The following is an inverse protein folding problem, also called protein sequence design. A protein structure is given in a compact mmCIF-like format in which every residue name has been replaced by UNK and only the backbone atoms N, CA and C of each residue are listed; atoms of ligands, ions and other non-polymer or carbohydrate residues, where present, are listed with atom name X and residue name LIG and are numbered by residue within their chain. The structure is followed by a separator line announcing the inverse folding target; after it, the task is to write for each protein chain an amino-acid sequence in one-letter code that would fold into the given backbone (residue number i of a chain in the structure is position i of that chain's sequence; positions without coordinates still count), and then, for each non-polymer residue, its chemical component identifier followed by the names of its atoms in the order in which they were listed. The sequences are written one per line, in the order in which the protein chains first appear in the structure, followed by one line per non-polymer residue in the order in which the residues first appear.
data_IF_653711077296
#
_entry.id   IF_653711077296
#
_cell.length_a   1.000
_cell.length_b   1.000
_cell.length_c   1.000
_cell.angle_alpha   90.00
_cell.angle_beta   90.00
_cell.angle_gamma   90.00
#
_symmetry.space_group_name_H-M   'P 1'
#
loop_
_entity.id
_entity.type
_entity.pdbx_description
1 polymer ?
#
# COMPACT_ATOMS: atom_id res chain seq x y z
N UNK A 1 22.01 10.64 -19.16
CA UNK A 1 23.01 12.13 -18.97
C UNK A 1 23.33 13.32 -20.19
N UNK A 2 22.42 14.17 -20.34
CA UNK A 2 23.51 15.25 -20.99
C UNK A 2 24.73 15.24 -21.05
N UNK A 3 25.65 15.03 -21.83
CA UNK A 3 26.83 14.41 -21.69
C UNK A 3 27.51 16.68 -21.60
N UNK A 4 26.79 17.65 -21.93
CA UNK A 4 27.35 18.64 -21.58
C UNK A 4 26.96 19.55 -20.46
N UNK A 5 25.70 19.21 -20.21
CA UNK A 5 25.06 20.03 -19.22
C UNK A 5 25.49 19.32 -17.48
N UNK A 6 25.31 18.10 -17.92
CA UNK A 6 25.27 17.20 -16.98
C UNK A 6 24.03 16.77 -15.97
N UNK A 7 23.24 17.01 -16.90
CA UNK A 7 21.44 16.70 -16.28
C UNK A 7 20.82 14.96 -16.43
N UNK A 8 20.92 14.83 -15.35
CA UNK A 8 20.21 13.57 -16.14
C UNK A 8 18.24 13.48 -15.93
N UNK A 9 17.80 12.83 -17.09
CA UNK A 9 17.05 12.57 -17.63
C UNK A 9 16.19 11.73 -17.40
N UNK A 10 14.98 12.02 -17.27
CA UNK A 10 13.81 10.14 -17.32
C UNK A 10 13.61 10.06 -18.36
N UNK A 11 13.65 9.04 -19.13
CA UNK A 11 13.65 8.88 -20.98
C UNK A 11 12.43 7.65 -20.95
N UNK A 12 11.62 7.56 -19.58
CA UNK A 12 10.34 6.99 -19.88
C UNK A 12 9.22 6.97 -18.37
N UNK A 13 8.14 6.68 -18.33
CA UNK A 13 7.67 6.67 -17.23
C UNK A 13 8.13 5.74 -16.44
N UNK A 14 7.91 6.15 -15.12
CA UNK A 14 8.28 5.99 -13.76
C UNK A 14 7.48 5.14 -13.05
N UNK A 15 7.36 4.41 -12.36
CA UNK A 15 6.26 3.06 -11.92
C UNK A 15 7.04 2.62 -10.44
N UNK A 16 6.59 3.12 -9.03
CA UNK A 16 7.31 3.00 -8.04
C UNK A 16 7.01 1.29 -7.87
N UNK A 17 6.45 0.85 -8.03
CA UNK A 17 5.59 -0.66 -7.56
C UNK A 17 6.72 -1.38 -8.52
N UNK A 18 6.45 -1.04 -9.56
CA UNK A 18 7.86 -1.59 -11.00
C UNK A 18 9.19 -1.86 -10.23
N UNK A 19 9.68 -0.37 -9.99
CA UNK A 19 10.98 0.13 -9.33
C UNK A 19 10.78 1.25 -8.38
N UNK A 20 10.96 0.91 -7.39
CA UNK A 20 11.01 2.18 -6.40
C UNK A 20 12.67 2.96 -6.39
N UNK A 21 13.88 2.13 -6.79
CA UNK A 21 14.97 2.55 -6.53
C UNK A 21 15.65 2.63 -7.74
N UNK A 22 16.84 3.56 -8.49
CA UNK A 22 17.76 3.26 -9.07
C UNK A 22 19.29 3.77 -8.20
N UNK A 23 20.09 2.57 -8.67
CA UNK A 23 21.29 2.64 -8.68
C UNK A 23 22.63 3.16 -9.62
N UNK A 24 22.91 4.36 -9.87
CA UNK A 24 23.68 4.82 -10.77
C UNK A 24 24.89 5.17 -10.38
N UNK A 25 26.16 4.73 -11.71
CA UNK A 25 27.12 5.19 -11.67
C UNK A 25 27.89 6.12 -12.33
N UNK A 26 28.15 7.22 -11.85
CA UNK A 26 28.76 8.36 -12.88
C UNK A 26 29.97 8.35 -12.68
N UNK A 27 30.31 8.42 -14.17
CA UNK A 27 31.90 8.89 -14.49
C UNK A 27 32.34 9.86 -14.97
N UNK A 28 33.52 10.53 -14.64
CA UNK A 28 33.71 11.75 -15.76
C UNK A 28 34.85 11.53 -16.62
N UNK A 29 34.59 11.66 -17.86
CA UNK A 29 35.74 11.14 -18.72
C UNK A 29 36.40 12.21 -19.72
N UNK A 30 37.50 12.09 -20.22
CA UNK A 30 38.28 12.90 -21.11
C UNK A 30 37.41 12.92 -22.24
N UNK A 31 37.29 13.09 -23.35
CA UNK A 31 37.39 12.91 -25.11
C UNK A 31 38.26 11.80 -25.77
N UNK A 32 39.12 11.54 -25.08
CA UNK A 32 40.24 10.59 -25.53
C UNK A 32 39.95 9.15 -24.91
N UNK A 33 38.45 9.26 -23.74
CA UNK A 33 38.40 7.94 -23.35
C UNK A 33 39.03 7.84 -21.75
N UNK A 34 40.01 8.62 -21.29
CA UNK A 34 40.97 8.66 -19.79
C UNK A 34 39.74 9.32 -18.88
N UNK A 35 39.52 8.46 -17.88
CA UNK A 35 38.37 8.83 -16.12
C UNK A 35 38.90 9.21 -16.04
N UNK A 36 38.70 10.82 -15.46
CA UNK A 36 39.32 11.25 -14.95
C UNK A 36 38.79 11.20 -13.19
N UNK A 37 37.82 11.26 -13.07
CA UNK A 37 36.59 11.13 -11.68
C UNK A 37 35.96 9.72 -12.06
N UNK A 38 35.47 8.91 -10.67
CA UNK A 38 34.49 8.05 -10.50
C UNK A 38 34.92 6.36 -10.86
N UNK A 39 33.57 5.68 -10.27
CA UNK A 39 32.87 5.37 -10.98
C UNK A 39 31.70 6.22 -9.37
N UNK A 40 31.60 7.54 -9.33
CA UNK A 40 30.38 7.75 -8.09
C UNK A 40 28.75 7.91 -7.74
N UNK A 41 28.71 6.93 -6.92
CA UNK A 41 27.37 6.48 -6.98
C UNK A 41 26.23 7.53 -6.68
N UNK A 42 24.73 7.60 -7.68
CA UNK A 42 23.98 8.31 -7.40
C UNK A 42 22.65 7.65 -7.27
N UNK A 43 22.21 7.44 -5.99
CA UNK A 43 20.63 7.11 -5.64
C UNK A 43 19.76 8.06 -5.72
N UNK A 44 18.68 7.37 -6.73
CA UNK A 44 17.29 7.74 -7.36
C UNK A 44 15.98 6.90 -6.77
N UNK A 45 15.55 7.84 -5.74
CA UNK A 45 13.96 7.50 -5.04
C UNK A 45 12.99 7.53 -6.01
N UNK A 46 11.99 6.80 -6.46
CA UNK A 46 10.92 6.98 -7.39
C UNK A 46 9.49 7.59 -5.94
N UNK A 47 8.80 8.51 -6.33
CA UNK A 47 8.26 8.80 -5.02
C UNK A 47 6.73 7.99 -5.04
N UNK A 48 6.21 7.76 -4.29
CA UNK A 48 4.94 6.98 -4.75
C UNK A 48 3.64 8.03 -4.69
N UNK A 49 2.82 7.52 -5.56
CA UNK A 49 1.28 7.89 -5.65
C UNK A 49 0.30 7.17 -5.58
N UNK A 50 -0.56 7.75 -4.63
CA UNK A 50 -2.12 7.19 -4.65
C UNK A 50 -3.15 6.16 -6.21
N UNK A 51 -2.08 5.44 -6.58
CA UNK A 51 -2.96 5.00 -8.14
C UNK A 51 -2.82 3.61 -8.12
N UNK A 52 -2.73 2.87 -6.76
CA UNK A 52 -3.30 1.27 -6.77
C UNK A 52 -4.87 1.29 -5.26
N UNK A 53 -5.44 0.40 -5.77
CA UNK A 53 -6.52 0.44 -5.36
C UNK A 53 -7.04 -0.68 -4.41
N UNK A 54 -7.37 -0.74 -3.00
CA UNK A 54 -7.33 -1.97 -1.75
C UNK A 54 -8.05 -2.95 -2.86
N UNK A 55 -7.69 -3.90 -2.67
CA UNK A 55 -8.45 -5.57 -2.92
C UNK A 55 -8.45 -5.80 -1.89
N UNK A 56 -9.54 -6.73 -1.41
CA UNK A 56 -10.22 -7.89 -0.32
C UNK A 56 -9.31 -9.27 -0.75
N UNK A 57 -8.73 -9.69 0.37
CA UNK A 57 -7.85 -11.26 0.02
C UNK A 57 -8.92 -12.33 0.13
N UNK A 58 -9.96 -11.83 0.00
CA UNK A 58 -11.47 -12.60 -0.12
C UNK A 58 -12.13 -11.96 -0.42
N UNK A 59 -13.19 -12.67 -1.75
CA UNK A 59 -14.50 -12.54 -2.49
C UNK A 59 -15.24 -12.47 -1.36
N UNK A 60 -15.53 -13.47 -0.55
CA UNK A 60 -16.86 -13.81 0.55
C UNK A 60 -15.95 -14.34 1.86
N UNK A 61 -15.78 -13.52 3.21
CA UNK A 61 -15.46 -14.19 4.32
C UNK A 61 -17.02 -15.02 4.91
N UNK A 62 -16.80 -15.95 5.55
CA UNK A 62 -17.81 -17.04 6.59
C UNK A 62 -17.18 -17.04 7.61
N UNK A 63 -18.43 -16.81 8.47
CA UNK A 63 -18.06 -17.01 9.96
C UNK A 63 -19.23 -18.23 10.58
N UNK A 64 -18.74 -18.46 11.77
CA UNK A 64 -20.41 -18.90 12.17
C UNK A 64 -20.24 -18.94 13.95
N UNK A 65 -21.13 -18.33 14.37
CA UNK A 65 -20.85 -18.32 15.49
C UNK A 65 -21.75 -18.95 16.68
N UNK A 66 -21.73 -18.79 17.69
CA UNK A 66 -22.58 -19.61 19.04
C UNK A 66 -23.39 -18.62 19.11
N UNK A 67 -24.52 -18.92 19.93
CA UNK A 67 -25.35 -18.01 20.62
C UNK A 67 -24.61 -17.25 22.12
N UNK A 68 -23.73 -18.22 22.42
CA UNK A 68 -22.76 -17.57 23.85
C UNK A 68 -21.84 -16.23 23.37
N UNK A 69 -21.77 -16.13 22.09
CA UNK A 69 -20.45 -15.27 21.66
C UNK A 69 -20.99 -13.87 22.39
N UNK A 70 -19.58 -13.10 22.94
CA UNK A 70 -19.84 -11.87 23.83
C UNK A 70 -19.71 -10.63 23.08
N UNK A 71 -20.62 -9.90 22.67
CA UNK A 71 -19.83 -8.56 22.13
C UNK A 71 -18.82 -8.06 22.32
N UNK A 72 -18.17 -7.46 21.68
CA UNK A 72 -17.08 -6.84 21.54
C UNK A 72 -16.15 -7.98 21.06
N UNK A 73 -16.03 -8.71 21.60
CA UNK A 73 -15.11 -9.77 20.77
C UNK A 73 -14.76 -9.96 19.41
N UNK A 74 -14.09 -9.83 18.73
CA UNK A 74 -13.52 -10.19 17.13
C UNK A 74 -13.87 -11.61 16.72
N UNK A 75 -14.91 -12.08 16.40
CA UNK A 75 -14.65 -13.37 15.42
C UNK A 75 -14.29 -14.02 14.39
N UNK A 76 -13.66 -12.18 13.26
CA UNK A 76 -13.54 -12.78 11.93
C UNK A 76 -12.72 -11.70 11.54
N UNK A 77 -11.57 -11.35 10.83
CA UNK A 77 -10.20 -10.55 10.10
C UNK A 77 -11.02 -10.14 8.72
N UNK A 78 -11.59 -9.14 8.76
CA UNK A 78 -11.08 -8.99 7.10
C UNK A 78 -9.85 -8.78 6.54
N UNK A 79 -9.47 -8.87 5.66
CA UNK A 79 -7.90 -8.53 5.05
C UNK A 79 -8.08 -7.79 3.79
N UNK A 80 -7.39 -6.67 3.62
CA UNK A 80 -7.31 -6.26 2.36
C UNK A 80 -5.35 -5.74 2.27
N UNK A 81 -5.14 -5.60 1.04
CA UNK A 81 -3.95 -5.12 0.38
C UNK A 81 -4.12 -3.89 -0.14
N UNK A 82 -3.45 -3.07 -0.25
CA UNK A 82 -2.94 -2.20 -1.29
C UNK A 82 -1.22 -2.19 -1.42
N UNK A 83 -0.92 -1.51 -2.74
CA UNK A 83 0.34 -2.21 -3.11
C UNK A 83 1.11 -0.84 -3.02
N UNK A 84 0.52 0.48 -2.84
CA UNK A 84 1.17 1.87 -2.85
C UNK A 84 2.31 1.85 -1.85
N UNK A 85 3.19 3.09 -1.39
CA UNK A 85 4.37 2.65 -0.26
C UNK A 85 4.05 2.39 0.93
N UNK A 86 4.10 1.02 1.77
CA UNK A 86 3.68 0.56 2.78
C UNK A 86 3.94 1.85 4.42
N UNK A 87 3.04 2.17 4.83
CA UNK A 87 3.05 2.96 5.59
C UNK A 87 3.09 4.38 5.65
N UNK A 88 2.73 4.85 4.34
CA UNK A 88 2.01 5.91 3.96
C UNK A 88 0.72 6.36 4.28
N UNK A 89 0.36 7.42 3.96
CA UNK A 89 -1.32 7.47 3.58
C UNK A 89 -2.20 6.76 2.37
N UNK A 90 -0.73 6.76 1.69
CA UNK A 90 -1.66 5.90 0.19
C UNK A 90 -1.82 4.54 0.54
N UNK A 91 -1.07 3.81 1.00
CA UNK A 91 -1.56 2.56 1.93
C UNK A 91 -2.31 2.22 3.80
N UNK A 92 -3.19 3.45 3.93
CA UNK A 92 -3.62 3.70 4.62
C UNK A 92 -4.95 2.97 4.70
N UNK A 93 -5.45 1.80 5.09
CA UNK A 93 -6.62 0.68 4.61
C UNK A 93 -7.49 1.16 6.08
N UNK A 94 -9.08 1.72 5.23
CA UNK A 94 -10.01 1.82 6.50
C UNK A 94 -11.32 0.78 5.89
N UNK A 95 -11.93 -0.04 6.86
CA UNK A 95 -13.03 -0.75 6.43
C UNK A 95 -14.29 -0.21 7.01
N UNK A 96 -14.93 -0.23 6.28
CA UNK A 96 -16.54 -0.06 6.99
C UNK A 96 -17.50 -0.75 6.25
N UNK A 97 -18.74 -0.74 7.26
CA UNK A 97 -19.61 -1.86 7.23
C UNK A 97 -20.76 -0.98 6.13
N UNK A 98 -21.25 -1.16 5.10
CA UNK A 98 -22.63 0.03 4.12
C UNK A 98 -23.69 -0.76 4.76
N UNK A 99 -23.81 -2.32 4.60
CA UNK A 99 -25.45 -2.24 5.35
C UNK A 99 -25.30 -3.46 6.14
N UNK A 100 -26.13 -3.93 6.91
CA UNK A 100 -26.70 -5.30 8.06
C UNK A 100 -27.99 -6.19 7.31
N UNK A 101 -28.07 -7.44 7.14
CA UNK A 101 -29.27 -7.76 7.00
C UNK A 101 -29.52 -9.20 7.00
N UNK A 102 -30.04 -9.34 8.18
CA UNK A 102 -31.98 -8.97 8.51
C UNK A 102 -31.40 -7.75 9.30
N UNK A 103 -32.71 -6.65 9.22
CA UNK A 103 -31.83 -5.34 10.52
C UNK A 103 -32.47 -5.89 11.55
N UNK A 104 -33.16 -6.93 11.90
CA UNK A 104 -33.85 -7.60 13.22
C UNK A 104 -32.95 -8.35 13.90
N UNK A 105 -32.47 -8.39 15.29
CA UNK A 105 -32.95 -7.48 15.83
C UNK A 105 -32.73 -6.03 15.99
N UNK A 106 -31.51 -5.74 15.47
CA UNK A 106 -31.39 -4.68 14.95
C UNK A 106 -30.33 -4.46 13.87
N UNK A 107 -30.23 -3.42 13.23
CA UNK A 107 -29.67 -3.40 12.39
C UNK A 107 -27.97 -2.85 12.54
N UNK A 108 -27.44 -2.94 13.71
CA UNK A 108 -26.26 -2.29 14.10
C UNK A 108 -25.57 -3.71 14.60
N UNK A 109 -26.04 -4.75 14.22
CA UNK A 109 -25.76 -5.85 15.19
C UNK A 109 -24.35 -6.03 15.38
N UNK A 110 -23.72 -6.32 14.35
CA UNK A 110 -21.90 -6.28 13.96
C UNK A 110 -21.32 -4.38 13.93
N UNK A 111 -20.19 -4.71 14.62
CA UNK A 111 -18.86 -3.32 14.21
C UNK A 111 -17.97 -4.32 13.86
N UNK A 112 -16.95 -3.20 13.04
CA UNK A 112 -15.91 -3.48 12.26
C UNK A 112 -15.01 -2.16 13.23
N UNK A 113 -13.86 -2.89 13.19
CA UNK A 113 -12.61 -2.10 13.87
C UNK A 113 -12.19 -1.72 12.40
N UNK A 114 -12.23 0.31 12.15
CA UNK A 114 -11.77 0.07 10.95
C UNK A 114 -10.40 0.22 9.99
N UNK A 115 -9.57 -0.37 10.98
CA UNK A 115 -8.06 -0.01 10.41
C UNK A 115 -7.42 -1.70 10.81
N UNK A 116 -7.64 -2.36 11.47
CA UNK A 116 -7.77 -3.80 11.88
C UNK A 116 -8.68 -4.77 11.30
N UNK A 117 -9.82 -4.55 10.09
CA UNK A 117 -10.84 -5.33 9.64
C UNK A 117 -11.56 -6.48 11.02
N UNK A 118 -11.18 -5.56 11.92
CA UNK A 118 -11.63 -6.98 13.38
C UNK A 118 -13.25 -7.04 13.11
N UNK A 119 -13.94 -7.33 12.90
CA UNK A 119 -15.52 -7.76 12.95
C UNK A 119 -16.02 -8.72 14.38
N UNK A 120 -16.68 -8.02 14.83
CA UNK A 120 -17.20 -8.48 16.42
C UNK A 120 -18.90 -7.82 16.20
N UNK A 121 -19.29 -8.62 17.80
CA UNK A 121 -20.77 -8.31 17.60
C UNK A 121 -20.78 -6.89 18.73
N UNK A 122 -21.87 -5.95 18.43
CA UNK A 122 -21.95 -4.47 18.96
C UNK A 122 -22.64 -4.91 20.12
N UNK A 123 -21.32 -4.29 21.36
CA UNK A 123 -21.78 -3.73 22.72
C UNK A 123 -23.09 -3.36 22.90
N UNK A 124 -24.27 -3.74 23.55
CA UNK A 124 -25.57 -3.00 24.00
C UNK A 124 -25.47 -1.71 24.41
#
# INVERSE_FOLDING_TARGET
MDPDSGFLLVTRALDREEQAEYQLQVTLEMQDGHVLWGPQPVLVHVKDENDQVPHFSQAIYRARLSRGTRPGIPFLFLEASDRDEPGTANSDLRFHILSQAPAQPSPDMFQLEPRLGALALSPK
#
